data_IF_555932489930
#
_entry.id   IF_555932489930
#
_cell.length_a   1.000
_cell.length_b   1.000
_cell.length_c   1.000
_cell.angle_alpha   90.00
_cell.angle_beta   90.00
_cell.angle_gamma   90.00
#
_symmetry.space_group_name_H-M   'P 1'
#
loop_
_entity.id
_entity.type
_entity.pdbx_description
1 polymer ?
#
# COMPACT_ATOMS: atom_id res chain seq x y z
N UNK A 1 -7.74 51.43 36.14
CA UNK A 1 -7.48 50.61 36.56
C UNK A 1 -7.32 49.64 35.38
N UNK A 2 -5.97 49.69 35.25
CA UNK A 2 -5.20 48.95 33.75
C UNK A 2 -4.79 47.35 34.49
N UNK A 3 -5.23 46.87 33.80
CA UNK A 3 -4.94 45.12 33.76
C UNK A 3 -3.91 44.37 33.15
N UNK A 4 -2.99 44.50 33.74
CA UNK A 4 -1.52 44.13 33.27
C UNK A 4 -1.80 42.77 32.89
N UNK A 5 -1.80 42.38 31.94
CA UNK A 5 -1.86 40.93 31.41
C UNK A 5 -0.24 40.04 31.44
N UNK A 6 -0.04 39.06 32.68
CA UNK A 6 1.43 38.55 32.27
C UNK A 6 1.76 37.93 31.06
N UNK A 7 2.97 38.04 30.98
CA UNK A 7 3.69 37.76 29.76
C UNK A 7 4.05 35.88 30.51
N UNK A 8 3.81 35.27 29.57
CA UNK A 8 4.16 33.42 29.77
C UNK A 8 5.28 33.51 29.51
N UNK A 9 6.64 34.12 30.09
CA UNK A 9 7.67 33.27 29.50
C UNK A 9 7.58 31.89 28.99
N UNK A 10 7.78 31.30 27.69
CA UNK A 10 7.91 30.25 27.54
C UNK A 10 9.18 29.79 28.17
N UNK A 11 9.61 29.05 28.45
CA UNK A 11 10.92 28.69 28.96
C UNK A 11 11.31 27.36 27.50
N UNK A 12 12.17 28.09 26.79
CA UNK A 12 12.68 26.80 25.80
C UNK A 12 13.66 25.70 26.32
N UNK A 13 12.77 24.56 26.78
CA UNK A 13 14.00 23.75 27.21
C UNK A 13 13.77 23.03 26.21
N UNK A 14 15.21 22.35 25.46
CA UNK A 14 15.30 21.96 24.08
C UNK A 14 14.87 20.11 24.89
N UNK A 15 13.89 19.74 24.69
CA UNK A 15 13.28 18.37 25.11
C UNK A 15 12.97 18.03 23.16
N UNK A 16 12.85 17.69 22.59
CA UNK A 16 13.02 16.97 21.38
C UNK A 16 11.30 17.05 20.95
N UNK A 17 11.02 17.82 20.36
CA UNK A 17 9.57 17.80 20.07
C UNK A 17 9.04 16.51 18.96
N UNK A 18 7.37 16.53 19.01
CA UNK A 18 7.08 15.68 17.63
C UNK A 18 7.79 15.45 16.20
N UNK A 19 8.47 16.70 15.80
CA UNK A 19 9.05 16.44 14.51
C UNK A 19 10.34 15.44 14.04
N UNK A 20 11.22 15.52 16.08
CA UNK A 20 12.26 14.76 16.27
C UNK A 20 12.22 13.52 16.42
N UNK A 21 10.87 13.05 17.06
CA UNK A 21 10.46 11.74 17.18
C UNK A 21 9.93 10.81 15.68
N UNK A 22 9.10 11.81 15.17
CA UNK A 22 8.74 11.59 13.27
C UNK A 22 9.98 11.14 13.04
N UNK A 23 11.10 11.97 13.00
CA UNK A 23 12.37 11.83 11.76
C UNK A 23 12.77 10.37 12.75
N UNK A 24 13.02 10.21 13.82
CA UNK A 24 14.02 9.10 14.83
C UNK A 24 12.87 7.58 13.91
N UNK A 25 11.63 7.55 13.79
CA UNK A 25 10.65 6.66 13.34
C UNK A 25 10.83 6.07 12.10
N UNK A 26 11.46 6.84 11.18
CA UNK A 26 11.66 7.19 10.03
C UNK A 26 13.22 6.75 9.63
N UNK A 27 14.45 7.00 10.36
CA UNK A 27 15.49 7.07 10.12
C UNK A 27 15.73 5.60 10.95
N UNK A 28 15.38 5.19 12.02
CA UNK A 28 15.59 3.80 12.55
C UNK A 28 14.92 2.34 12.55
N UNK A 29 14.01 2.97 11.05
CA UNK A 29 12.91 1.66 10.48
C UNK A 29 14.38 1.49 9.16
N UNK A 30 14.50 -0.22 9.72
CA UNK A 30 15.09 -0.73 9.27
C UNK A 30 14.32 -1.97 8.08
N UNK A 31 14.53 -1.95 7.12
CA UNK A 31 13.34 -2.29 5.84
C UNK A 31 13.79 -4.28 5.77
N UNK A 32 12.88 -4.65 6.09
CA UNK A 32 13.32 -6.34 5.28
C UNK A 32 11.87 -7.30 4.74
N UNK A 33 12.20 -8.51 4.68
CA UNK A 33 11.50 -9.20 4.04
C UNK A 33 9.68 -9.00 5.17
N UNK A 34 9.63 -8.96 6.29
CA UNK A 34 8.75 -8.96 7.22
C UNK A 34 8.16 -7.67 7.93
N UNK A 35 9.36 -6.16 7.98
CA UNK A 35 9.24 -5.12 8.26
C UNK A 35 9.26 -3.70 7.59
N UNK A 36 8.82 -2.89 7.71
CA UNK A 36 7.56 -2.31 8.89
C UNK A 36 6.59 -3.40 8.85
N UNK A 37 6.28 -3.90 7.99
CA UNK A 37 5.34 -4.84 7.30
C UNK A 37 5.76 -5.66 6.23
N UNK A 38 4.41 -6.95 6.31
CA UNK A 38 5.51 -8.04 5.45
C UNK A 38 4.78 -7.75 3.65
N UNK A 39 5.14 -6.35 3.59
CA UNK A 39 4.72 -6.15 1.71
C UNK A 39 5.79 -6.74 1.25
N UNK A 40 7.20 -6.79 1.53
CA UNK A 40 8.29 -7.48 0.24
C UNK A 40 7.27 -9.42 0.50
N UNK A 41 7.39 -9.63 1.23
CA UNK A 41 7.59 -11.39 1.57
C UNK A 41 6.33 -11.50 0.92
N UNK A 42 4.99 -10.97 0.72
CA UNK A 42 3.91 -11.10 0.47
C UNK A 42 4.32 -10.61 -1.36
N UNK A 43 4.67 -9.94 -1.49
CA UNK A 43 4.87 -9.59 -3.05
C UNK A 43 5.71 -10.70 -3.85
N UNK A 44 6.75 -11.25 -2.74
CA UNK A 44 7.51 -12.31 -3.69
C UNK A 44 6.35 -13.65 -3.72
N UNK A 45 5.91 -13.96 -2.27
CA UNK A 45 4.90 -14.98 -3.06
C UNK A 45 4.03 -14.64 -4.41
N UNK A 46 3.66 -13.72 -4.24
CA UNK A 46 2.48 -13.50 -5.25
C UNK A 46 3.76 -13.30 -7.21
N UNK A 47 4.76 -13.04 -7.32
CA UNK A 47 5.70 -13.15 -7.94
C UNK A 47 5.96 -14.90 -8.72
N UNK A 48 6.33 -15.54 -7.29
CA UNK A 48 6.29 -16.93 -7.40
C UNK A 48 5.34 -17.65 -7.76
N UNK A 49 4.14 -17.12 -7.32
CA UNK A 49 2.74 -17.98 -7.63
C UNK A 49 2.17 -17.55 -9.42
N UNK A 50 2.87 -16.63 -9.81
CA UNK A 50 2.92 -16.14 -11.17
C UNK A 50 3.97 -17.19 -11.79
N UNK A 51 5.03 -16.77 -11.63
CA UNK A 51 6.20 -17.75 -11.91
C UNK A 51 6.50 -17.16 -13.52
N UNK A 52 7.34 -17.98 -14.29
CA UNK A 52 7.63 -18.24 -15.55
C UNK A 52 6.73 -18.22 -16.44
N UNK A 53 5.99 -19.21 -16.19
CA UNK A 53 4.57 -19.43 -17.23
C UNK A 53 3.36 -18.78 -17.35
N UNK A 54 3.34 -17.75 -16.35
CA UNK A 54 2.36 -16.73 -16.18
C UNK A 54 1.13 -16.81 -15.34
N UNK A 55 0.08 -16.34 -14.62
CA UNK A 55 -1.15 -16.72 -14.08
C UNK A 55 -2.16 -16.72 -15.07
N UNK A 56 -3.58 -17.43 -15.08
CA UNK A 56 -4.36 -17.18 -15.95
C UNK A 56 -5.21 -16.39 -15.38
N UNK A 57 -6.24 -15.58 -15.49
CA UNK A 57 -6.75 -14.67 -15.20
C UNK A 57 -8.14 -14.48 -16.00
N UNK A 58 -9.38 -13.87 -15.29
CA UNK A 58 -10.17 -13.79 -16.13
C UNK A 58 -10.32 -12.62 -17.13
N UNK A 59 -10.89 -13.02 -18.08
CA UNK A 59 -10.91 -11.96 -19.43
C UNK A 59 -11.43 -10.51 -19.28
N UNK A 60 -12.46 -10.12 -18.28
CA UNK A 60 -13.08 -8.97 -18.05
C UNK A 60 -12.63 -8.64 -16.98
N UNK A 61 -12.48 -8.78 -15.81
CA UNK A 61 -12.14 -8.28 -14.65
C UNK A 61 -10.31 -8.70 -14.67
N UNK A 62 -9.61 -9.50 -15.33
CA UNK A 62 -8.21 -9.87 -14.95
C UNK A 62 -7.99 -10.23 -13.14
N UNK A 63 -8.60 -10.70 -12.91
CA UNK A 63 -8.55 -11.12 -11.54
C UNK A 63 -7.88 -12.91 -11.55
N UNK A 64 -7.18 -13.20 -11.16
CA UNK A 64 -6.90 -14.76 -10.12
C UNK A 64 -8.04 -15.15 -10.45
N UNK A 65 -8.25 -16.31 -10.86
CA UNK A 65 -9.27 -17.15 -10.73
C UNK A 65 -9.75 -17.75 -8.78
N UNK A 66 -11.04 -18.01 -8.39
CA UNK A 66 -11.78 -18.52 -7.40
C UNK A 66 -10.53 -19.60 -6.52
N UNK A 67 -10.40 -21.04 -7.67
CA UNK A 67 -9.48 -22.20 -7.52
C UNK A 67 -8.02 -21.64 -6.47
N UNK A 68 -7.56 -20.93 -7.08
CA UNK A 68 -6.08 -20.49 -6.75
C UNK A 68 -5.82 -19.11 -5.52
N UNK A 69 -7.11 -18.44 -5.45
CA UNK A 69 -6.78 -17.91 -4.18
C UNK A 69 -6.54 -17.91 -3.12
N UNK A 70 -7.17 -19.07 -2.26
CA UNK A 70 -7.14 -20.08 -1.08
C UNK A 70 -5.57 -20.45 -0.72
N UNK A 71 -5.07 -20.94 -2.14
CA UNK A 71 -3.81 -21.47 -2.11
C UNK A 71 -2.62 -20.10 -2.03
N UNK A 72 -3.25 -19.34 -2.59
CA UNK A 72 -1.79 -17.92 -2.42
C UNK A 72 -2.21 -17.46 -1.62
N UNK A 73 -3.59 -17.26 -0.67
CA UNK A 73 -3.94 -16.44 0.70
C UNK A 73 -3.16 -17.48 2.08
N UNK A 74 -2.57 -18.86 1.89
CA UNK A 74 -2.18 -19.59 2.71
C UNK A 74 -0.84 -19.47 2.87
N UNK A 75 -0.27 -18.71 1.73
CA UNK A 75 1.63 -18.51 1.74
C UNK A 75 1.52 -17.31 2.27
N UNK A 76 1.04 -16.19 2.85
CA UNK A 76 0.95 -14.85 3.07
C UNK A 76 1.18 -15.20 4.37
N UNK A 77 1.89 -13.84 4.97
CA UNK A 77 2.31 -13.60 6.03
C UNK A 77 1.32 -13.76 7.09
N UNK A 78 0.22 -12.99 7.02
CA UNK A 78 -1.27 -13.03 7.75
C UNK A 78 -2.17 -13.24 6.22
N UNK A 79 -2.56 -14.82 6.37
CA UNK A 79 -3.52 -15.15 5.71
C UNK A 79 -5.04 -14.46 6.44
N UNK A 80 -6.14 -13.99 5.19
CA UNK A 80 -6.95 -13.77 5.88
C UNK A 80 -8.04 -14.59 5.50
N UNK A 81 -8.78 -14.67 6.48
CA UNK A 81 -9.95 -15.99 6.82
C UNK A 81 -11.45 -15.37 6.53
N UNK A 82 -11.91 -15.85 6.33
CA UNK A 82 -13.55 -15.28 5.43
C UNK A 82 -14.40 -16.56 5.66
N UNK A 83 -15.77 -16.24 5.80
CA UNK A 83 -16.96 -16.67 5.85
C UNK A 83 -17.40 -16.83 4.23
N UNK A 84 -17.17 -16.52 3.86
CA UNK A 84 -17.72 -16.48 1.47
C UNK A 84 -17.83 -18.08 0.83
N UNK A 85 -18.78 -18.30 0.58
CA UNK A 85 -18.89 -20.10 0.01
C UNK A 85 -17.77 -19.87 -1.02
N UNK A 86 -17.72 -18.41 -1.86
CA UNK A 86 -17.82 -18.18 -3.10
C UNK A 86 -16.35 -17.00 -3.41
N UNK A 87 -15.47 -16.86 -2.78
CA UNK A 87 -14.48 -15.33 -2.26
C UNK A 87 -14.23 -15.38 -3.49
N UNK A 88 -14.44 -14.41 -3.90
CA UNK A 88 -13.54 -13.79 -5.11
C UNK A 88 -12.26 -12.80 -4.64
N UNK A 89 -11.20 -12.61 -6.00
CA UNK A 89 -10.18 -11.83 -5.34
C UNK A 89 -10.40 -10.46 -4.51
N UNK A 90 -10.98 -9.89 -4.44
CA UNK A 90 -12.00 -8.42 -3.93
C UNK A 90 -12.18 -8.86 -2.37
N UNK A 91 -12.08 -10.52 -2.04
CA UNK A 91 -12.62 -10.75 -0.97
C UNK A 91 -11.28 -10.99 0.25
N UNK A 92 -10.19 -11.16 -0.57
CA UNK A 92 -9.04 -10.93 -0.07
C UNK A 92 -7.73 -9.60 -0.58
N UNK A 93 -8.26 -8.81 0.40
CA UNK A 93 -7.95 -7.16 -0.11
C UNK A 93 -6.54 -7.60 -0.49
N UNK A 94 -5.71 -7.73 0.52
CA UNK A 94 -4.17 -7.97 0.50
C UNK A 94 -3.77 -8.68 -0.87
N UNK A 95 -4.50 -9.86 -1.68
CA UNK A 95 -4.09 -10.20 -2.87
C UNK A 95 -4.57 -9.38 -3.78
N UNK A 96 -5.60 -8.84 -3.53
CA UNK A 96 -5.94 -7.34 -4.57
C UNK A 96 -4.63 -6.33 -4.30
N UNK A 97 -4.95 -5.62 -3.35
CA UNK A 97 -3.88 -4.72 -3.17
C UNK A 97 -2.41 -5.24 -4.13
N UNK A 98 -1.70 -6.40 -3.64
CA UNK A 98 -0.83 -7.17 -4.37
C UNK A 98 -0.85 -7.01 -5.76
N UNK A 99 -1.66 -7.79 -6.57
CA UNK A 99 -1.93 -6.97 -7.98
C UNK A 99 -1.87 -5.94 -8.68
N UNK A 100 -3.01 -5.44 -8.02
CA UNK A 100 -2.38 -3.87 -8.15
C UNK A 100 -1.07 -3.21 -8.16
N UNK A 101 -0.21 -3.69 -7.54
CA UNK A 101 0.82 -2.92 -7.30
C UNK A 101 1.85 -3.45 -8.34
N UNK A 102 1.78 -4.80 -8.38
CA UNK A 102 2.32 -5.45 -9.79
C UNK A 102 2.21 -4.93 -11.00
N UNK A 103 0.95 -4.20 -11.08
CA UNK A 103 0.59 -3.58 -12.44
C UNK A 103 1.00 -2.21 -12.44
N UNK A 104 0.93 -1.31 -11.64
CA UNK A 104 1.49 -0.22 -11.37
C UNK A 104 2.42 0.08 -11.41
N UNK A 105 3.46 -0.65 -10.83
CA UNK A 105 4.87 -0.91 -11.04
C UNK A 105 5.54 -1.47 -12.18
N UNK A 106 4.74 -2.05 -13.17
CA UNK A 106 4.81 -2.63 -14.79
C UNK A 106 5.66 -3.72 -14.54
N UNK A 107 5.98 -4.55 -13.34
CA UNK A 107 6.76 -5.28 -13.14
C UNK A 107 5.52 -6.99 -13.73
N UNK A 108 4.35 -6.59 -13.74
CA UNK A 108 3.17 -7.60 -14.45
C UNK A 108 2.48 -6.84 -15.76
N UNK A 109 2.26 -7.58 -16.48
CA UNK A 109 0.98 -7.18 -17.51
C UNK A 109 0.06 -8.36 -17.75
N UNK A 110 -0.95 -8.09 -18.53
CA UNK A 110 -1.75 -9.03 -18.73
C UNK A 110 -1.69 -8.70 -20.61
N UNK A 111 -1.83 -10.40 -20.42
CA UNK A 111 -1.24 -10.47 -22.22
C UNK A 111 -2.41 -11.60 -22.40
N UNK A 112 -2.49 -11.54 -23.84
CA UNK A 112 -3.60 -12.88 -24.78
C UNK A 112 -2.91 -13.71 -25.50
N UNK A 113 -3.05 -14.72 -24.03
CA UNK A 113 -2.79 -16.68 -24.90
C UNK A 113 -3.71 -16.72 -25.68
N UNK A 114 -4.01 -16.99 -27.08
CA UNK A 114 -4.86 -17.24 -27.14
C UNK A 114 -6.33 -16.27 -27.34
N UNK A 115 -7.10 -17.21 -26.53
CA UNK A 115 -8.08 -16.87 -26.21
C UNK A 115 -8.09 -16.36 -24.62
N UNK A 116 -7.23 -16.93 -23.95
CA UNK A 116 -7.56 -16.69 -22.12
C UNK A 116 -6.15 -15.45 -21.78
N UNK A 117 -6.78 -14.44 -21.20
CA UNK A 117 -5.63 -13.67 -20.78
C UNK A 117 -4.56 -14.41 -19.54
N UNK A 118 -3.54 -13.65 -19.51
CA UNK A 118 -2.79 -14.64 -18.64
C UNK A 118 -1.60 -12.98 -17.82
N UNK A 119 -1.63 -12.85 -16.86
CA UNK A 119 -0.67 -11.86 -15.72
C UNK A 119 0.20 -12.15 -16.22
N UNK A 120 1.22 -12.23 -16.58
CA UNK A 120 3.38 -12.62 -16.96
C UNK A 120 4.02 -11.50 -15.98
N UNK A 121 4.82 -12.11 -15.59
CA UNK A 121 5.93 -10.81 -15.29
C UNK A 121 6.70 -10.59 -16.56
N UNK A 122 7.22 -9.03 -16.38
CA UNK A 122 8.21 -8.65 -17.21
C UNK A 122 10.01 -8.85 -16.82
N UNK A 123 10.00 -9.82 -17.88
CA UNK A 123 11.64 -10.31 -17.83
C UNK A 123 12.79 -8.87 -17.06
N UNK A 124 12.54 -7.99 -18.01
CA UNK A 124 13.66 -6.93 -17.93
C UNK A 124 13.35 -6.10 -16.41
N UNK A 125 12.25 -5.61 -16.55
CA UNK A 125 12.02 -4.74 -14.88
C UNK A 125 12.44 -6.50 -13.51
N UNK A 126 11.40 -7.68 -13.93
CA UNK A 126 11.95 -8.53 -12.53
C UNK A 126 13.73 -8.70 -12.99
N UNK A 127 14.43 -8.23 -13.52
CA UNK A 127 15.68 -9.06 -13.82
C UNK A 127 16.38 -7.63 -12.95
N UNK A 128 15.93 -6.53 -12.93
CA UNK A 128 16.16 -5.04 -12.01
C UNK A 128 15.62 -5.59 -10.85
N UNK A 129 14.21 -5.43 -10.65
CA UNK A 129 13.63 -5.94 -8.95
C UNK A 129 14.56 -6.74 -8.05
N UNK A 130 15.12 -7.93 -8.79
CA UNK A 130 16.16 -8.58 -7.56
C UNK A 130 17.52 -8.66 -7.76
N UNK A 131 17.67 -7.15 -8.08
CA UNK A 131 19.27 -6.42 -7.71
C UNK A 131 18.82 -5.46 -7.07
N UNK A 132 17.66 -4.98 -6.82
CA UNK A 132 17.01 -3.93 -5.46
C UNK A 132 17.44 -4.92 -4.40
N UNK A 133 18.03 -3.70 -3.54
CA UNK A 133 18.26 -3.97 -2.42
C UNK A 133 16.38 -3.86 -1.25
N UNK A 134 16.26 -4.24 -0.29
CA UNK A 134 15.34 -4.40 0.09
C UNK A 134 14.13 -2.73 0.65
N UNK A 135 15.32 -1.83 1.17
CA UNK A 135 14.69 -0.56 1.11
C UNK A 135 14.15 -0.06 -0.76
N UNK A 136 14.88 -0.37 -1.42
CA UNK A 136 14.69 0.14 -2.78
C UNK A 136 13.25 -0.31 -3.10
N UNK A 137 13.21 -1.65 -3.05
CA UNK A 137 12.08 -2.67 -3.60
C UNK A 137 11.11 -2.09 -2.72
N UNK A 138 10.46 -1.42 -1.62
CA UNK A 138 9.95 -1.25 0.03
C UNK A 138 9.24 0.44 -0.74
N UNK A 139 10.34 0.59 -1.26
CA UNK A 139 10.09 2.56 -1.80
C UNK A 139 9.78 2.57 -3.20
N UNK A 140 9.71 0.92 -4.21
CA UNK A 140 9.36 1.38 -5.11
C UNK A 140 7.81 0.75 -5.54
N UNK A 141 7.75 -0.12 -4.70
CA UNK A 141 6.20 -0.56 -4.15
C UNK A 141 5.07 0.65 -3.96
N UNK A 142 5.98 0.93 -2.42
CA UNK A 142 5.26 3.24 -2.44
C UNK A 142 5.20 3.61 -2.91
N UNK A 143 5.95 3.81 -3.92
CA UNK A 143 5.64 4.95 -5.09
C UNK A 143 4.75 4.73 -5.91
N UNK A 144 5.14 3.44 -6.69
CA UNK A 144 3.91 2.90 -7.31
C UNK A 144 2.35 2.73 -6.88
N UNK A 145 2.33 2.63 -5.31
CA UNK A 145 0.78 2.75 -4.49
C UNK A 145 0.47 4.03 -4.94
N UNK A 146 1.67 4.81 -4.52
CA UNK A 146 0.80 6.53 -3.90
C UNK A 146 0.69 6.96 -5.31
N UNK A 147 1.48 6.71 -6.13
CA UNK A 147 1.68 7.32 -7.41
C UNK A 147 0.49 6.89 -8.44
N UNK A 148 0.72 5.61 -9.20
CA UNK A 148 0.05 4.53 -10.03
C UNK A 148 -1.05 4.10 -9.68
N UNK A 149 -1.14 3.85 -8.41
CA UNK A 149 -2.36 3.00 -7.51
C UNK A 149 -3.83 3.46 -8.48
N UNK A 150 -4.34 2.54 -9.55
CA UNK A 150 -5.72 3.22 -9.95
C UNK A 150 -6.41 1.34 -9.85
N UNK A 151 -7.82 1.55 -9.34
CA UNK A 151 -8.49 0.28 -9.63
C UNK A 151 -8.81 -0.04 -11.43
N UNK A 152 -8.91 1.34 -12.34
CA UNK A 152 -8.83 1.08 -13.88
C UNK A 152 -8.12 -0.11 -14.13
N UNK A 153 -6.74 -0.38 -13.32
CA UNK A 153 -6.01 -1.42 -13.48
C UNK A 153 -6.38 -2.62 -13.58
N UNK A 154 -8.20 -2.91 -12.95
CA UNK A 154 -8.72 -4.01 -12.99
C UNK A 154 -10.07 -3.77 -14.39
N UNK A 155 -9.86 -2.93 -14.63
CA UNK A 155 -11.19 -3.07 -16.15
C UNK A 155 -12.25 -2.12 -15.15
N UNK A 156 -12.11 -1.92 -13.98
CA UNK A 156 -13.14 -0.88 -13.70
C UNK A 156 -13.15 0.27 -13.98
N UNK A 157 -14.22 1.15 -14.43
CA UNK A 157 -14.35 1.79 -15.53
C UNK A 157 -14.64 2.88 -14.57
N UNK A 158 -14.23 2.63 -13.41
CA UNK A 158 -14.96 3.78 -12.18
C UNK A 158 -14.08 4.65 -11.83
N UNK A 159 -12.68 4.96 -12.31
CA UNK A 159 -11.27 6.20 -12.36
C UNK A 159 -11.00 6.46 -10.73
N UNK A 160 -10.63 5.61 -10.17
CA UNK A 160 -10.41 6.08 -8.68
C UNK A 160 -9.17 6.14 -8.34
N UNK A 161 -8.79 7.22 -8.18
CA UNK A 161 -7.29 7.82 -7.89
C UNK A 161 -6.60 7.51 -6.60
N UNK A 162 -5.43 6.84 -6.41
CA UNK A 162 -4.92 6.34 -5.25
C UNK A 162 -4.59 7.33 -4.03
N UNK A 163 -3.99 8.47 -5.39
CA UNK A 163 -3.53 9.80 -4.10
C UNK A 163 -4.36 9.96 -3.12
N UNK A 164 -5.12 10.72 -3.78
CA UNK A 164 -6.21 11.25 -2.94
C UNK A 164 -7.21 10.82 -2.22
N UNK A 165 -7.80 9.19 -2.53
CA UNK A 165 -8.04 8.21 -1.91
C UNK A 165 -7.54 7.82 -0.83
N UNK A 166 -6.19 7.80 -1.02
CA UNK A 166 -5.25 7.09 0.64
C UNK A 166 -4.80 8.55 1.11
N UNK A 167 -4.96 9.27 1.02
CA UNK A 167 -4.69 10.58 1.95
C UNK A 167 -6.20 10.77 2.60
N UNK A 168 -7.13 10.83 1.88
CA UNK A 168 -8.16 11.66 2.69
C UNK A 168 -8.84 10.09 3.37
N UNK A 169 -8.81 8.48 3.19
CA UNK A 169 -8.96 7.27 3.66
C UNK A 169 -7.88 7.62 5.09
N UNK A 170 -6.80 7.83 5.20
CA UNK A 170 -5.92 8.32 6.15
C UNK A 170 -6.13 9.26 7.30
N UNK A 171 -6.58 10.20 6.75
CA UNK A 171 -6.95 11.28 7.20
C UNK A 171 -8.68 11.43 8.37
N UNK A 172 -9.18 11.33 7.30
CA UNK A 172 -10.75 11.36 7.52
C UNK A 172 -11.13 9.80 8.07
N UNK A 173 -11.02 8.92 7.25
CA UNK A 173 -11.61 8.06 7.67
C UNK A 173 -11.07 6.86 8.94
N UNK A 174 -9.75 6.65 8.64
CA UNK A 174 -9.22 5.98 9.70
C UNK A 174 -9.30 6.43 11.37
N UNK A 175 -9.41 7.73 11.46
CA UNK A 175 -9.79 7.99 12.92
C UNK A 175 -10.70 7.89 13.26
N UNK A 176 -12.19 8.22 12.45
CA UNK A 176 -13.06 7.80 12.59
C UNK A 176 -13.79 6.36 12.90
N UNK A 177 -13.46 5.50 12.32
CA UNK A 177 -13.32 4.12 12.51
C UNK A 177 -12.73 3.55 13.85
N UNK A 178 -11.90 4.43 14.66
CA UNK A 178 -11.78 3.61 16.44
C UNK A 178 -13.00 4.45 17.01
N UNK A 179 -14.13 5.19 16.32
CA UNK A 179 -15.21 5.66 17.20
C UNK A 179 -16.45 4.84 16.81
N UNK A 180 -16.15 3.26 16.22
CA UNK A 180 -17.31 2.33 16.16
C UNK A 180 -18.74 2.57 15.07
N UNK A 181 -18.29 2.15 13.56
CA UNK A 181 -18.49 0.92 13.26
C UNK A 181 -17.66 0.55 12.28
N UNK A 182 -16.82 -0.33 12.36
CA UNK A 182 -16.01 -0.82 11.23
C UNK A 182 -16.48 -1.52 10.23
N UNK A 183 -17.28 -1.76 9.89
CA UNK A 183 -17.20 -2.89 9.02
C UNK A 183 -18.98 -1.69 7.79
N UNK A 184 -19.76 -0.80 8.40
CA UNK A 184 -20.41 -0.16 7.82
C UNK A 184 -19.37 0.79 6.90
N UNK A 185 -18.38 1.78 6.96
CA UNK A 185 -17.26 2.16 6.81
C UNK A 185 -17.05 1.27 5.11
N UNK A 186 -16.60 0.46 5.18
CA UNK A 186 -15.64 -0.42 5.08
C UNK A 186 -16.62 -0.88 3.88
N UNK A 187 -17.86 -1.42 3.63
CA UNK A 187 -18.72 -1.68 3.11
C UNK A 187 -18.45 -1.19 1.14
N UNK A 188 -17.82 0.01 1.40
CA UNK A 188 -17.50 0.59 -0.06
C UNK A 188 -16.16 -0.21 -0.04
N UNK A 189 -16.29 -1.19 -1.50
CA UNK A 189 -15.32 -2.33 -1.83
C UNK A 189 -14.40 -1.45 -1.93
N UNK A 190 -14.20 -0.28 -3.15
CA UNK A 190 -13.00 0.12 -3.33
C UNK A 190 -12.13 0.86 -2.04
N UNK A 191 -12.57 0.49 -1.16
CA UNK A 191 -11.09 1.30 0.35
C UNK A 191 -10.43 0.06 0.92
N UNK A 192 -11.17 -1.43 0.83
CA UNK A 192 -10.12 -2.55 1.88
C UNK A 192 -9.09 -2.64 1.16
N UNK A 193 -8.75 -2.67 -0.22
CA UNK A 193 -7.56 -3.17 -0.70
C UNK A 193 -6.47 -1.92 0.26
N UNK A 194 -6.79 -0.92 0.07
CA UNK A 194 -6.21 -0.04 0.55
C UNK A 194 -5.50 -0.11 2.02
N UNK A 195 -6.85 -0.16 2.92
CA UNK A 195 -6.22 -0.70 4.57
C UNK A 195 -5.65 -1.86 4.33
N UNK A 196 -5.28 -2.47 3.36
CA UNK A 196 -4.75 -3.68 2.95
C UNK A 196 -3.39 -3.31 3.01
N UNK A 197 -3.41 -2.76 2.01
CA UNK A 197 -1.87 -2.18 1.54
C UNK A 197 -1.40 -1.45 3.14
N UNK A 198 -2.03 -0.78 3.31
CA UNK A 198 -1.22 0.58 4.53
C UNK A 198 -1.56 -0.64 5.44
N UNK A 199 -1.75 -1.75 5.80
CA UNK A 199 -1.26 -2.42 6.68
C UNK A 199 0.33 -3.70 6.42
N UNK A 200 0.11 -4.13 4.98
CA UNK A 200 1.44 -4.53 4.51
C UNK A 200 2.40 -4.09 4.39
N UNK A 201 2.50 -2.51 4.07
CA UNK A 201 3.34 -1.56 4.50
C UNK A 201 3.43 -0.93 5.77
N UNK A 202 2.96 -1.75 6.32
CA UNK A 202 3.50 -1.49 8.44
C UNK A 202 3.07 -0.02 8.68
N UNK A 203 2.14 0.69 8.12
CA UNK A 203 1.75 1.99 8.03
C UNK A 203 0.13 1.82 8.98
N UNK A 204 -0.89 0.70 8.83
CA UNK A 204 -1.64 -0.01 9.89
C UNK A 204 -1.08 -1.15 10.69
N UNK A 205 -1.06 -1.63 11.54
CA UNK A 205 -1.55 -2.69 12.30
C UNK A 205 -2.89 -2.96 12.81
N UNK A 206 -3.08 -3.95 11.97
CA UNK A 206 -4.66 -4.81 11.81
C UNK A 206 -4.63 -6.03 12.86
N UNK A 207 -6.02 -6.19 13.67
CA UNK A 207 -6.08 -7.45 13.95
C UNK A 207 -7.75 -8.01 13.71
N UNK A 208 -7.44 -9.07 12.83
CA UNK A 208 -8.38 -9.73 12.41
C UNK A 208 -9.67 -10.27 13.18
N UNK A 209 -10.82 -10.42 12.98
CA UNK A 209 -11.61 -10.74 14.16
C UNK A 209 -12.60 -12.00 12.91
N UNK A 210 -12.58 -12.92 13.91
CA UNK A 210 -13.33 -14.38 13.39
C UNK A 210 -14.02 -14.47 12.39
N UNK A 211 -14.21 -15.36 11.34
CA UNK A 211 -14.83 -14.90 10.06
C UNK A 211 -16.06 -15.26 10.66
N UNK A 212 -17.27 -14.29 9.70
CA UNK A 212 -18.64 -14.72 9.96
C UNK A 212 -19.21 -15.21 8.74
N UNK A 213 -19.99 -16.03 8.78
CA UNK A 213 -21.01 -16.94 7.66
C UNK A 213 -21.27 -16.17 6.60
N UNK A 214 -21.22 -16.17 5.27
CA UNK A 214 -21.19 -15.24 4.33
C UNK A 214 -20.77 -14.05 4.62
N UNK A 215 -19.77 -13.53 5.25
CA UNK A 215 -19.04 -12.02 5.09
C UNK A 215 -17.52 -12.34 4.75
N UNK A 216 -16.98 -11.06 4.15
CA UNK A 216 -15.92 -11.37 4.02
C UNK A 216 -14.85 -11.06 5.18
N UNK A 217 -13.68 -10.48 4.85
CA UNK A 217 -12.70 -10.09 5.81
C UNK A 217 -13.48 -9.27 6.94
N UNK A 218 -13.18 -10.10 8.13
CA UNK A 218 -14.05 -9.10 9.38
C UNK A 218 -12.56 -8.74 10.02
N UNK A 219 -12.83 -6.91 10.40
CA UNK A 219 -11.44 -6.12 11.03
C UNK A 219 -12.30 -6.31 12.38
N UNK A 220 -11.58 -6.81 13.33
CA UNK A 220 -11.69 -6.62 15.02
C UNK A 220 -11.27 -4.84 15.55
N UNK A 221 -10.12 -4.60 15.03
CA UNK A 221 -9.40 -3.15 15.46
C UNK A 221 -8.33 -2.80 14.20
N UNK A 222 -7.75 -1.85 14.27
CA UNK A 222 -6.77 -1.13 13.39
C UNK A 222 -6.15 -0.07 14.16
N UNK A 223 -4.75 0.20 13.89
CA UNK A 223 -4.20 1.36 14.62
C UNK A 223 -2.87 1.71 14.13
N UNK A 224 -2.80 3.06 13.83
CA UNK A 224 -1.77 3.73 12.92
C UNK A 224 -0.84 3.49 13.99
N UNK A 225 0.09 3.18 13.04
CA UNK A 225 2.15 3.00 13.77
C UNK A 225 2.58 4.16 13.88
N UNK A 226 3.36 4.20 14.73
CA UNK A 226 4.51 5.54 14.47
C UNK A 226 4.95 5.93 13.55
N UNK A 227 5.77 4.64 12.83
CA UNK A 227 5.96 4.64 11.70
C UNK A 227 5.32 5.01 10.09
N UNK A 228 3.80 4.88 10.84
CA UNK A 228 3.06 5.14 9.58
C UNK A 228 2.49 6.21 9.29
N UNK A 229 2.40 7.31 10.77
CA UNK A 229 2.23 8.57 11.11
C UNK A 229 3.58 9.28 10.28
N UNK A 230 4.25 9.37 10.47
CA UNK A 230 6.08 9.99 10.32
C UNK A 230 5.35 9.89 8.52
N UNK A 231 5.49 8.32 8.28
CA UNK A 231 5.51 7.91 6.73
C UNK A 231 4.96 9.14 5.76
N UNK A 232 3.27 8.75 6.74
CA UNK A 232 2.60 9.52 5.77
C UNK A 232 2.24 10.77 5.71
N UNK A 233 2.91 11.31 7.10
CA UNK A 233 3.17 12.90 7.10
C UNK A 233 3.71 13.43 5.98
N UNK A 234 5.01 12.93 5.72
CA UNK A 234 6.08 13.09 4.80
C UNK A 234 5.60 13.08 3.29
N UNK A 235 4.97 11.32 3.04
CA UNK A 235 4.58 11.63 1.59
C UNK A 235 3.11 12.76 1.14
N UNK A 236 2.40 13.07 2.41
CA UNK A 236 1.46 14.57 2.23
C UNK A 236 1.98 15.45 2.01
N UNK A 237 2.88 15.84 2.75
CA UNK A 237 3.73 17.27 2.70
C UNK A 237 4.53 17.30 1.45
N UNK A 238 5.33 16.08 0.68
CA UNK A 238 5.79 15.98 -0.80
C UNK A 238 4.42 16.10 -1.80
N UNK A 239 3.54 15.92 -1.47
CA UNK A 239 2.26 15.68 -2.42
C UNK A 239 1.76 17.48 -2.50
N UNK A 240 2.02 17.83 -1.50
CA UNK A 240 1.41 19.10 -1.40
C UNK A 240 2.34 20.25 -1.92
N UNK A 241 3.69 19.81 -1.82
CA UNK A 241 4.95 20.47 -2.39
C UNK A 241 4.77 20.54 -3.97
N UNK A 242 4.38 19.27 -4.59
CA UNK A 242 4.47 19.02 -5.59
C UNK A 242 2.85 19.64 -6.64
N UNK A 243 2.10 20.39 -5.87
CA UNK A 243 0.99 20.82 -6.29
C UNK A 243 -0.34 20.05 -6.69
N UNK A 244 -0.58 18.81 -5.77
CA UNK A 244 -1.46 18.11 -5.23
C UNK A 244 -1.30 17.13 -7.09
N UNK A 245 0.42 16.87 -7.40
CA UNK A 245 0.20 16.07 -8.72
C UNK A 245 1.18 15.65 -8.26
N UNK A 246 1.45 14.18 -9.35
CA UNK A 246 2.80 13.71 -9.60
C UNK A 246 2.53 13.40 -11.60
N UNK A 247 4.25 13.90 -11.82
CA UNK A 247 4.10 13.76 -12.88
C UNK A 247 3.66 12.44 -13.74
N UNK A 248 4.26 10.99 -13.16
CA UNK A 248 4.15 9.95 -13.64
C UNK A 248 2.85 8.99 -13.11
N UNK A 249 1.55 9.57 -12.94
CA UNK A 249 0.40 9.38 -12.95
C UNK A 249 -0.27 9.22 -14.18
N UNK A 250 0.22 10.63 -15.09
CA UNK A 250 -0.67 10.23 -16.15
C UNK A 250 -0.04 9.31 -17.41
N UNK A 251 1.91 9.62 -17.19
CA UNK A 251 2.52 9.05 -18.29
C UNK A 251 3.58 7.46 -17.16
N UNK A 252 2.89 6.48 -18.14
CA UNK A 252 3.97 5.42 -17.11
C UNK A 252 4.94 5.01 -18.01
N UNK A 253 5.71 5.89 -19.11
CA UNK A 253 7.03 6.08 -19.53
C UNK A 253 8.02 6.66 -18.42
N UNK A 254 7.36 7.58 -17.81
CA UNK A 254 8.33 8.00 -16.67
C UNK A 254 8.77 7.09 -16.02
N UNK A 255 10.11 7.31 -14.72
CA UNK A 255 10.66 6.87 -13.96
C UNK A 255 9.63 6.86 -12.93
N UNK A 256 9.44 5.92 -11.57
CA UNK A 256 8.83 6.12 -10.67
C UNK A 256 10.48 6.40 -9.45
N UNK A 257 10.47 7.74 -9.36
CA UNK A 257 11.09 8.12 -8.96
C UNK A 257 11.25 9.76 -7.94
N UNK A 258 9.88 10.15 -8.19
CA UNK A 258 9.20 11.06 -7.83
C UNK A 258 9.26 11.39 -6.18
N UNK A 259 9.27 10.33 -5.52
CA UNK A 259 9.76 10.19 -3.96
C UNK A 259 10.78 10.36 -3.41
N UNK A 260 11.56 9.48 -4.53
CA UNK A 260 12.97 9.62 -3.66
C UNK A 260 13.90 10.60 -3.24
N UNK A 261 13.47 11.92 -3.66
CA UNK A 261 14.31 13.25 -2.87
C UNK A 261 13.51 13.47 -1.55
N UNK A 262 12.29 13.22 -1.34
CA UNK A 262 11.40 13.27 -0.37
C UNK A 262 12.10 12.37 0.80
N UNK A 263 12.58 10.96 0.15
CA UNK A 263 12.52 9.90 1.40
C UNK A 263 13.93 9.55 1.45
N UNK A 264 14.25 9.72 0.83
CA UNK A 264 16.16 9.37 0.89
C UNK A 264 16.80 9.76 2.00
N UNK A 265 16.58 11.08 2.60
CA UNK A 265 17.20 11.87 3.95
C UNK A 265 16.53 10.79 5.01
N UNK A 266 15.80 9.90 5.32
CA UNK A 266 15.08 8.90 6.07
C UNK A 266 15.51 6.91 5.70
N UNK A 267 15.46 6.70 4.36
CA UNK A 267 15.90 5.42 3.79
C UNK A 267 17.46 6.00 2.76
N UNK A 268 18.58 5.94 3.48
CA UNK A 268 19.58 6.64 2.64
C UNK A 268 20.29 4.95 1.73
N UNK A 269 19.65 4.06 2.02
CA UNK A 269 19.62 2.74 1.02
C UNK A 269 19.14 2.69 -0.48
N UNK A 270 18.10 3.73 -0.35
CA UNK A 270 17.56 4.11 -1.63
C UNK A 270 18.11 5.02 -2.74
N UNK A 271 18.97 3.80 -3.34
CA UNK A 271 20.07 5.08 -4.60
C UNK A 271 19.41 4.21 -5.98
N UNK A 272 18.77 3.27 -5.65
CA UNK A 272 18.31 2.97 -7.57
C UNK A 272 16.73 2.77 -7.19
N UNK A 273 16.07 3.16 -8.34
CA UNK A 273 14.76 2.70 -8.88
C UNK A 273 14.21 2.08 -9.44
N UNK A 274 13.31 1.65 -9.67
CA UNK A 274 12.89 1.00 -11.07
C UNK A 274 11.81 1.80 -12.10
N UNK A 275 12.83 1.50 -13.00
CA UNK A 275 12.34 2.71 -14.14
C UNK A 275 11.33 2.58 -14.88
#
# INVERSE_FOLDING_TARGET
VDVQVPSPDLDLNPEAGPESEAIAYLTEQTITDRSPGPILHDFQVLLEAIGNNGLPVSDKTQCIPIKRLGELNAQMAQPITIGLKRPQQKSYPNIHGLCLLLRASGLGTVTKKGKKAVLRLNPKLGAIWQQLNPTEQYCALLEAWIIRGNTELFGDDRGHRSDQDTFDLWQMVIPRLKQGNHNELLNYASETYNVALMHLFGLLDIQSAAPKAGKGWQIKSFKQTPFGLALMSELQRAYYQNGRRWQSDRDPSLPLNELQGTLQPYFPEWQQCLP
#
